data_IF_845328772736
#
_entry.id   IF_845328772736
#
_cell.length_a   1.000
_cell.length_b   1.000
_cell.length_c   1.000
_cell.angle_alpha   90.00
_cell.angle_beta   90.00
_cell.angle_gamma   90.00
#
_symmetry.space_group_name_H-M   'P 1'
#
loop_
_entity.id
_entity.type
_entity.pdbx_description
1 polymer ?
#
# COMPACT_ATOMS: atom_id res chain seq x y z
N UNK A 1 -12.13 28.61 -11.23
CA UNK A 1 -11.00 27.92 -10.30
C UNK A 1 -11.66 26.16 -10.07
N UNK A 2 -10.07 25.65 -10.75
CA UNK A 2 -10.25 24.76 -11.03
C UNK A 2 -9.28 23.82 -9.94
N UNK A 3 -10.21 23.30 -9.04
CA UNK A 3 -9.52 22.31 -7.54
C UNK A 3 -8.31 21.20 -8.62
N UNK A 4 -7.09 21.34 -7.69
CA UNK A 4 -6.24 20.73 -8.40
C UNK A 4 -6.19 19.31 -8.32
N UNK A 5 -7.34 18.40 -8.61
CA UNK A 5 -7.92 17.12 -8.61
C UNK A 5 -6.75 16.04 -9.20
N UNK A 6 -5.52 16.65 -9.46
CA UNK A 6 -4.42 16.24 -10.05
C UNK A 6 -3.44 15.69 -8.96
N UNK A 7 -3.63 16.98 -8.12
CA UNK A 7 -2.62 16.75 -6.15
C UNK A 7 -3.11 15.93 -5.82
N UNK A 8 -4.83 15.47 -5.19
CA UNK A 8 -5.35 14.57 -4.52
C UNK A 8 -5.09 13.22 -4.87
N UNK A 9 -5.04 12.70 -6.29
CA UNK A 9 -4.96 12.05 -6.91
C UNK A 9 -3.46 11.75 -7.11
N UNK A 10 -2.53 12.37 -7.20
CA UNK A 10 -0.87 11.85 -6.65
C UNK A 10 -1.13 11.60 -5.52
N UNK A 11 -1.71 11.78 -4.48
CA UNK A 11 -1.28 11.40 -3.14
C UNK A 11 -2.01 10.06 -3.05
N UNK A 12 -3.39 9.48 -3.41
CA UNK A 12 -3.96 8.53 -3.29
C UNK A 12 -2.97 7.14 -4.17
N UNK A 13 -2.03 7.95 -5.38
CA UNK A 13 -1.52 6.56 -6.07
C UNK A 13 -0.73 6.20 -4.72
N UNK A 14 0.39 6.95 -4.30
CA UNK A 14 1.63 6.28 -3.81
C UNK A 14 1.00 4.83 -2.09
N UNK A 15 -0.02 6.18 -1.34
CA UNK A 15 -0.76 5.42 -0.49
C UNK A 15 -1.27 4.10 -1.08
N UNK A 16 -2.03 3.98 -2.20
CA UNK A 16 -2.80 2.96 -2.58
C UNK A 16 -1.69 1.71 -2.91
N UNK A 17 -0.53 1.97 -3.87
CA UNK A 17 -0.10 1.25 -4.10
C UNK A 17 0.68 0.44 -3.20
N UNK A 18 1.41 1.38 -1.55
CA UNK A 18 1.73 0.74 -0.46
C UNK A 18 0.62 -0.04 0.18
N UNK A 19 -0.88 -0.13 -0.01
CA UNK A 19 -2.27 -0.64 0.35
C UNK A 19 -1.82 -1.89 -0.28
N UNK A 20 -1.73 -2.02 -1.61
CA UNK A 20 -1.55 -3.54 -2.34
C UNK A 20 -0.79 -4.34 -2.43
N UNK A 21 0.36 -3.86 -2.34
CA UNK A 21 1.77 -4.04 -2.23
C UNK A 21 1.73 -5.18 -0.51
N UNK A 22 1.01 -4.45 0.51
CA UNK A 22 1.25 -5.16 1.22
C UNK A 22 0.19 -6.10 1.28
N UNK A 23 -0.90 -6.13 0.71
CA UNK A 23 -2.04 -7.12 0.31
C UNK A 23 -1.59 -8.57 -0.42
N UNK A 24 -0.59 -8.09 -1.55
CA UNK A 24 0.03 -8.91 -1.83
C UNK A 24 1.60 -10.11 -1.57
N UNK A 25 1.91 -8.96 -0.62
CA UNK A 25 2.71 -9.52 0.18
C UNK A 25 2.41 -10.40 1.32
N UNK A 26 1.64 -10.29 2.30
CA UNK A 26 0.68 -10.94 3.16
C UNK A 26 0.12 -12.44 2.39
N UNK A 27 -0.57 -12.60 1.29
CA UNK A 27 -1.06 -13.43 0.96
C UNK A 27 -0.36 -14.04 -0.09
N UNK A 28 0.76 -14.04 -0.45
CA UNK A 28 2.33 -14.58 -0.72
C UNK A 28 2.73 -15.25 0.73
N UNK A 29 2.27 -15.05 1.93
CA UNK A 29 2.77 -15.63 2.94
C UNK A 29 4.75 -15.03 3.81
N UNK A 30 4.85 -13.68 3.06
CA UNK A 30 6.06 -13.29 3.04
C UNK A 30 5.77 -12.97 4.60
N UNK A 31 7.09 -13.55 5.58
CA UNK A 31 6.96 -12.74 6.98
C UNK A 31 7.34 -11.17 7.25
N UNK A 32 7.22 -11.18 8.75
CA UNK A 32 7.37 -9.67 8.59
C UNK A 32 8.78 -9.26 8.59
N UNK A 33 9.94 -10.21 8.60
CA UNK A 33 11.48 -9.65 8.23
C UNK A 33 11.60 -9.64 6.49
N UNK A 34 10.73 -10.72 5.77
CA UNK A 34 10.84 -10.36 4.29
C UNK A 34 10.11 -9.16 3.82
N UNK A 35 9.02 -8.87 4.10
CA UNK A 35 8.46 -7.78 3.79
C UNK A 35 8.64 -6.72 4.25
N UNK A 36 9.98 -6.03 5.38
CA UNK A 36 10.85 -5.58 5.75
C UNK A 36 11.87 -5.72 4.53
N UNK A 37 12.71 -6.20 4.11
CA UNK A 37 13.82 -6.41 3.00
C UNK A 37 13.31 -5.85 1.59
N UNK A 38 11.75 -6.45 1.31
CA UNK A 38 11.12 -5.94 -0.02
C UNK A 38 10.86 -4.39 -0.22
N UNK A 39 10.55 -4.09 1.12
CA UNK A 39 10.15 -2.16 1.40
C UNK A 39 11.51 -2.01 1.03
N UNK A 40 12.71 -2.31 1.86
CA UNK A 40 13.98 -1.67 1.64
C UNK A 40 14.01 -1.87 -0.14
N UNK A 41 14.06 -2.63 -0.74
CA UNK A 41 14.21 -2.87 -1.91
C UNK A 41 14.10 -2.02 -2.71
N UNK A 42 12.43 -1.67 -2.84
CA UNK A 42 11.69 -0.77 -3.41
C UNK A 42 11.77 1.13 -3.00
N UNK A 43 12.63 0.58 -1.57
CA UNK A 43 12.40 2.62 -1.41
C UNK A 43 13.38 2.49 -2.12
N UNK A 44 14.97 1.60 -2.37
CA UNK A 44 16.38 2.01 -3.24
C UNK A 44 15.69 2.13 -4.70
N UNK A 45 14.68 1.81 -5.25
CA UNK A 45 14.05 2.73 -6.37
C UNK A 45 13.58 3.41 -6.70
N UNK A 46 12.94 3.81 -5.51
CA UNK A 46 12.10 5.48 -5.37
C UNK A 46 12.84 6.65 -5.04
N UNK A 47 13.72 7.25 -5.14
CA UNK A 47 14.52 8.16 -4.47
C UNK A 47 13.69 9.44 -3.47
N UNK A 48 13.89 9.39 -2.51
CA UNK A 48 12.86 10.71 -2.08
C UNK A 48 13.18 12.23 -2.61
N UNK A 49 12.53 13.18 -2.69
CA UNK A 49 12.85 14.50 -2.80
C UNK A 49 13.83 14.60 -1.57
N UNK A 50 14.87 15.45 -2.02
CA UNK A 50 15.62 16.00 -1.37
C UNK A 50 15.59 16.67 -0.08
N UNK A 51 14.27 17.54 -0.07
CA UNK A 51 13.82 18.90 0.52
C UNK A 51 12.50 18.59 1.58
N UNK A 52 12.65 17.40 2.12
CA UNK A 52 11.18 16.98 2.41
C UNK A 52 11.21 17.21 3.90
N UNK A 53 10.88 18.67 4.67
CA UNK A 53 10.64 18.77 6.07
C UNK A 53 10.50 17.64 7.18
N UNK A 54 11.70 17.64 7.77
CA UNK A 54 11.52 16.35 8.96
C UNK A 54 10.15 16.30 9.42
N UNK A 55 9.23 17.04 9.71
CA UNK A 55 7.58 16.67 10.39
C UNK A 55 6.77 16.33 9.66
N UNK A 56 6.58 16.52 7.99
CA UNK A 56 6.14 16.00 6.98
C UNK A 56 6.70 14.79 6.76
N UNK A 57 7.69 13.84 6.69
CA UNK A 57 8.48 12.54 6.96
C UNK A 57 8.17 11.77 7.67
N UNK A 58 7.73 12.64 9.12
CA UNK A 58 7.59 11.77 11.02
C UNK A 58 5.81 11.39 10.48
N UNK A 59 5.25 12.85 10.16
CA UNK A 59 3.56 12.46 9.82
C UNK A 59 3.56 11.09 8.56
N UNK A 60 4.36 11.32 7.22
CA UNK A 60 3.89 10.25 6.22
C UNK A 60 4.27 8.88 6.89
N UNK A 61 5.71 9.15 7.75
CA UNK A 61 5.82 7.34 8.45
C UNK A 61 4.82 6.91 9.20
N UNK A 62 3.96 7.45 10.02
CA UNK A 62 2.46 7.46 10.46
C UNK A 62 1.36 6.87 9.90
N UNK A 63 1.30 7.74 8.71
CA UNK A 63 0.09 7.11 8.21
C UNK A 63 0.96 5.96 7.43
N UNK A 64 1.83 5.92 7.30
CA UNK A 64 2.49 4.31 6.17
C UNK A 64 2.05 3.34 7.01
N UNK A 65 2.90 3.54 8.19
CA UNK A 65 2.80 2.27 9.52
C UNK A 65 1.03 1.77 9.58
N UNK A 66 0.29 2.96 10.00
CA UNK A 66 -1.31 2.62 9.91
C UNK A 66 -1.43 1.33 8.49
N UNK A 67 -1.37 2.28 7.75
CA UNK A 67 -1.73 1.45 5.95
C UNK A 67 -0.88 0.26 5.98
N UNK A 68 0.10 0.23 6.46
CA UNK A 68 1.10 -1.78 6.62
C UNK A 68 0.48 -2.51 7.20
N UNK A 69 0.22 -1.70 8.87
CA UNK A 69 -0.37 -2.52 10.02
C UNK A 69 -1.81 -3.02 10.37
N UNK A 70 -3.08 -2.36 9.18
CA UNK A 70 -3.69 -2.42 9.44
C UNK A 70 -4.20 -3.55 8.26
N UNK A 71 -5.18 -4.87 8.76
CA UNK A 71 -5.50 -5.96 7.77
C UNK A 71 -6.35 -5.55 6.84
N UNK A 72 -6.08 -5.50 5.79
CA UNK A 72 -6.81 -5.42 4.18
C UNK A 72 -7.09 -6.12 3.48
N UNK A 73 -7.53 -7.31 4.14
CA UNK A 73 -8.46 -8.62 3.59
C UNK A 73 -9.65 -7.90 2.74
N UNK A 74 -9.66 -8.91 1.77
CA UNK A 74 -10.93 -8.02 0.94
C UNK A 74 -12.12 -8.19 0.75
N UNK A 75 -12.37 -8.83 2.07
CA UNK A 75 -13.38 -9.05 3.26
C UNK A 75 -13.32 -8.18 4.35
N UNK A 76 -12.51 -7.41 4.43
CA UNK A 76 -11.67 -6.69 6.08
C UNK A 76 -12.69 -5.37 6.09
N UNK A 77 -12.78 -4.91 7.55
CA UNK A 77 -13.90 -3.55 7.23
C UNK A 77 -13.64 -2.42 6.60
N UNK A 78 -12.15 -2.64 6.38
CA UNK A 78 -11.70 -1.47 5.39
C UNK A 78 -12.09 -1.38 4.05
N UNK A 79 -12.12 -2.42 3.57
CA UNK A 79 -12.54 -2.60 1.70
C UNK A 79 -14.02 -3.34 2.01
N UNK A 80 -14.77 -2.98 2.74
CA UNK A 80 -16.29 -3.83 2.51
C UNK A 80 -16.77 -2.58 2.59
N UNK A 81 -18.08 -2.88 1.54
CA UNK A 81 -19.14 -1.62 1.04
C UNK A 81 -19.76 -0.60 1.61
N UNK A 82 -19.28 -0.75 2.72
CA UNK A 82 -19.30 0.61 3.95
C UNK A 82 -18.26 1.31 4.05
N UNK A 83 -16.89 0.66 3.97
CA UNK A 83 -15.49 0.83 4.26
C UNK A 83 -15.22 2.60 3.53
N UNK A 84 -14.12 2.79 4.23
CA UNK A 84 -13.82 4.25 3.23
C UNK A 84 -12.95 3.63 2.15
N UNK A 85 -12.73 2.87 1.65
CA UNK A 85 -12.04 2.27 0.32
C UNK A 85 -13.01 1.72 -0.70
N UNK A 86 -14.32 1.67 -0.61
CA UNK A 86 -14.66 0.45 -1.45
C UNK A 86 -14.34 -0.06 -3.16
N UNK A 87 -13.72 1.32 -3.58
CA UNK A 87 -12.92 1.59 -4.55
C UNK A 87 -12.13 0.36 -5.11
N UNK A 88 -11.37 0.41 -4.23
CA UNK A 88 -10.03 -0.42 -3.86
C UNK A 88 -10.49 -2.01 -3.64
N UNK A 89 -11.51 -2.30 -3.51
CA UNK A 89 -11.33 -4.01 -2.97
C UNK A 89 -11.56 -4.89 -4.17
N UNK A 90 -11.60 -4.12 -5.73
CA UNK A 90 -11.70 -5.37 -6.76
C UNK A 90 -10.34 -5.50 -7.26
N UNK A 91 -9.04 -4.69 -6.63
CA UNK A 91 -7.88 -4.57 -6.54
C UNK A 91 -6.71 -4.79 -5.80
N UNK A 92 -8.11 -5.10 -4.70
CA UNK A 92 -6.82 -5.81 -3.38
C UNK A 92 -7.46 -7.45 -3.51
N UNK A 93 -8.33 -7.50 -4.32
CA UNK A 93 -8.45 -8.91 -4.38
C UNK A 93 -8.04 -9.41 -5.57
N UNK A 94 -7.78 -9.01 -6.98
CA UNK A 94 -6.51 -9.19 -8.02
C UNK A 94 -5.16 -9.25 -7.19
N UNK A 95 -4.69 -8.55 -6.17
CA UNK A 95 -3.48 -8.61 -6.22
C UNK A 95 -3.07 -9.74 -4.76
N UNK A 96 -4.23 -9.94 -4.47
CA UNK A 96 -4.77 -11.60 -3.43
C UNK A 96 -4.39 -12.79 -4.00
N UNK A 97 -5.06 -12.61 -5.47
CA UNK A 97 -4.82 -13.63 -6.12
C UNK A 97 -3.58 -13.56 -6.78
N UNK A 98 -2.86 -12.92 -7.50
CA UNK A 98 -1.51 -12.96 -8.23
C UNK A 98 -0.49 -13.77 -6.92
N UNK A 99 -0.93 -12.94 -5.61
CA UNK A 99 0.03 -13.66 -4.90
C UNK A 99 -0.28 -15.31 -4.78
N UNK A 100 -0.86 -15.64 -4.95
CA UNK A 100 -1.57 -17.42 -4.83
C UNK A 100 -0.63 -17.73 -6.10
N UNK A 101 -1.50 -17.42 -7.26
CA UNK A 101 -0.32 -17.73 -8.43
C UNK A 101 0.87 -17.57 -8.40
N UNK A 102 1.64 -16.83 -7.75
CA UNK A 102 3.20 -16.58 -7.60
C UNK A 102 4.03 -17.76 -7.14
N UNK A 103 3.45 -17.62 -5.75
CA UNK A 103 3.54 -19.22 -4.71
C UNK A 103 3.72 -20.67 -5.59
N UNK A 104 2.69 -20.66 -6.76
CA UNK A 104 2.30 -22.61 -7.00
C UNK A 104 3.28 -22.44 -8.04
N UNK A 105 4.33 -21.22 -8.51
CA UNK A 105 5.22 -21.78 -9.41
C UNK A 105 6.54 -21.72 -9.45
N UNK A 106 6.67 -22.24 -8.05
CA UNK A 106 7.95 -22.55 -7.79
C UNK A 106 8.05 -24.21 -7.42
#
# INVERSE_FOLDING_TARGET
MRFDRDAHLRGCRRELSILLCTVLFRAAGLEWYEQGDAWHLIAQHRPSPADMPRGRLEAMAESLRLLMSTDFASDGPPLSEIGPLPFTAEWAGAFHRAAHTAVFNE
#
